data_IF_194546920479
#
_entry.id   IF_194546920479
#
_cell.length_a   1.000
_cell.length_b   1.000
_cell.length_c   1.000
_cell.angle_alpha   90.00
_cell.angle_beta   90.00
_cell.angle_gamma   90.00
#
_symmetry.space_group_name_H-M   'P 1'
#
loop_
_entity.id
_entity.type
_entity.pdbx_description
1 polymer ?
#
# COMPACT_ATOMS: atom_id res chain seq x y z
N UNK A 1 -4.97 28.75 5.94
CA UNK A 1 -6.44 28.12 5.70
C UNK A 1 -6.34 27.12 5.97
N UNK A 2 -7.55 26.20 6.83
CA UNK A 2 -7.88 25.01 7.90
C UNK A 2 -7.87 23.94 6.52
N UNK A 3 -7.12 22.84 6.63
CA UNK A 3 -6.98 21.66 5.70
C UNK A 3 -8.33 20.89 6.39
N UNK A 4 -9.10 21.06 6.05
CA UNK A 4 -10.50 20.33 6.74
C UNK A 4 -10.19 18.70 6.97
N UNK A 5 -9.20 18.07 7.59
CA UNK A 5 -9.03 16.88 8.30
C UNK A 5 -10.39 16.52 9.16
N UNK A 6 -11.37 15.91 8.92
CA UNK A 6 -12.41 15.52 9.76
C UNK A 6 -12.05 14.32 10.39
N UNK A 7 -11.83 13.98 11.42
CA UNK A 7 -11.07 12.82 11.96
C UNK A 7 -12.74 12.34 13.00
N UNK A 8 -13.09 11.23 12.67
CA UNK A 8 -14.27 10.72 13.35
C UNK A 8 -13.87 8.97 14.31
N UNK A 9 -13.79 9.12 15.17
CA UNK A 9 -13.65 7.81 16.50
C UNK A 9 -14.45 7.25 17.16
N UNK A 10 -15.09 5.65 16.97
CA UNK A 10 -15.75 5.57 17.52
C UNK A 10 -15.28 4.51 18.59
N UNK A 11 -15.42 4.96 20.38
CA UNK A 11 -14.68 3.98 21.30
C UNK A 11 -15.43 4.05 22.62
N UNK A 12 -15.88 3.56 23.36
CA UNK A 12 -16.68 3.03 24.24
C UNK A 12 -16.86 3.98 25.61
N UNK A 13 -16.21 5.39 25.53
CA UNK A 13 -16.05 5.74 26.64
C UNK A 13 -15.77 7.50 25.25
N UNK A 14 -16.38 8.71 25.74
CA UNK A 14 -15.92 10.03 25.57
C UNK A 14 -14.60 10.32 25.58
N UNK A 15 -13.68 10.22 27.03
CA UNK A 15 -12.45 10.38 27.42
C UNK A 15 -11.17 9.99 26.63
N UNK A 16 -11.58 8.39 26.22
CA UNK A 16 -10.94 8.01 25.49
C UNK A 16 -10.54 8.17 24.04
N UNK A 17 -12.16 8.74 23.41
CA UNK A 17 -12.15 9.54 22.24
C UNK A 17 -11.02 10.38 21.96
N UNK A 18 -11.43 11.40 23.66
CA UNK A 18 -10.33 12.67 23.15
C UNK A 18 -9.09 12.41 23.00
N UNK A 19 -8.70 11.10 24.07
CA UNK A 19 -6.79 10.83 24.51
C UNK A 19 -6.31 10.05 22.80
N UNK A 20 -7.62 9.29 22.27
CA UNK A 20 -7.20 9.00 20.85
C UNK A 20 -6.87 10.37 19.93
N UNK A 21 -8.00 11.04 19.73
CA UNK A 21 -7.81 11.99 19.01
C UNK A 21 -6.52 13.10 18.95
N UNK A 22 -6.72 13.39 20.87
CA UNK A 22 -5.13 14.31 20.39
C UNK A 22 -3.88 13.62 20.11
N UNK A 23 -3.79 12.31 20.43
CA UNK A 23 -2.95 11.19 20.25
C UNK A 23 -2.58 10.96 18.36
N UNK A 24 -3.35 10.88 17.59
CA UNK A 24 -3.07 10.91 16.54
C UNK A 24 -3.47 12.66 16.03
N UNK A 25 -3.45 13.22 16.16
CA UNK A 25 -3.58 14.91 15.76
C UNK A 25 -2.35 14.98 15.59
N UNK A 26 -1.45 14.71 16.74
CA UNK A 26 -0.15 14.78 17.17
C UNK A 26 0.49 14.38 16.10
N UNK A 27 0.16 12.88 15.99
CA UNK A 27 0.98 11.79 14.77
C UNK A 27 0.90 12.74 13.20
N UNK A 28 -0.13 13.33 13.02
CA UNK A 28 -0.76 13.88 11.73
C UNK A 28 -0.18 14.78 11.71
N UNK A 29 0.29 15.35 12.36
CA UNK A 29 0.86 16.91 12.61
C UNK A 29 2.20 16.92 12.28
N UNK A 30 2.92 16.22 13.01
CA UNK A 30 4.64 15.72 13.27
C UNK A 30 5.01 15.01 11.63
N UNK A 31 3.88 14.27 11.23
CA UNK A 31 4.22 13.90 9.53
C UNK A 31 4.11 15.08 8.50
N UNK A 32 2.75 15.72 8.79
CA UNK A 32 2.99 16.77 8.10
C UNK A 32 3.69 17.62 7.60
N UNK A 33 4.67 18.00 9.40
CA UNK A 33 5.91 18.59 9.37
C UNK A 33 7.10 17.96 8.68
N UNK A 34 7.41 16.82 9.02
CA UNK A 34 8.40 15.58 8.46
C UNK A 34 8.39 16.00 6.99
N UNK A 35 6.55 15.58 6.01
CA UNK A 35 7.12 15.50 5.02
C UNK A 35 7.23 16.76 4.27
N UNK A 36 7.08 17.99 4.65
CA UNK A 36 7.08 19.39 4.14
C UNK A 36 8.51 19.72 4.18
N UNK A 37 9.14 19.17 5.16
CA UNK A 37 10.72 19.37 5.53
C UNK A 37 11.88 18.79 4.69
N UNK A 38 10.94 17.50 3.66
CA UNK A 38 11.90 16.58 2.62
C UNK A 38 12.34 17.34 1.63
N UNK A 39 13.37 16.95 0.60
CA UNK A 39 12.99 17.52 -0.89
C UNK A 39 12.42 17.14 -1.56
N UNK A 40 12.18 18.11 -2.67
CA UNK A 40 11.04 17.25 -3.31
C UNK A 40 10.85 16.36 -4.71
N UNK A 41 12.32 15.67 -4.78
CA UNK A 41 12.89 14.45 -4.97
C UNK A 41 12.34 13.46 -4.17
N UNK A 42 12.53 13.71 -3.06
CA UNK A 42 11.96 12.69 -2.05
C UNK A 42 10.61 12.58 -1.95
N UNK A 43 10.18 13.72 -1.81
CA UNK A 43 8.53 13.75 -1.54
C UNK A 43 7.72 13.43 -3.30
N UNK A 44 8.57 13.50 -3.75
CA UNK A 44 7.85 12.98 -5.30
C UNK A 44 7.79 11.40 -5.19
N UNK A 45 9.11 10.42 -4.86
CA UNK A 45 9.11 8.98 -4.61
C UNK A 45 8.43 8.67 -3.64
N UNK A 46 7.72 9.51 -2.14
CA UNK A 46 6.77 8.97 -1.67
C UNK A 46 5.66 9.12 -1.55
N UNK A 47 5.39 10.12 -3.06
CA UNK A 47 4.09 10.23 -4.10
C UNK A 47 3.51 8.94 -4.36
N UNK A 48 4.47 9.10 -4.96
CA UNK A 48 4.73 7.48 -6.50
C UNK A 48 4.59 6.43 -5.55
N UNK A 49 5.24 6.62 -4.16
CA UNK A 49 4.82 5.39 -3.28
C UNK A 49 3.62 4.87 -3.04
N UNK A 50 3.25 5.83 -2.71
CA UNK A 50 1.50 5.74 -2.24
C UNK A 50 0.67 5.26 -3.76
N UNK A 51 1.10 5.71 -5.19
CA UNK A 51 -0.07 5.35 -6.16
C UNK A 51 0.59 3.75 -6.15
N UNK A 52 1.80 2.88 -5.96
CA UNK A 52 1.78 2.02 -5.60
C UNK A 52 0.90 0.92 -4.70
N UNK A 53 0.75 1.36 -3.34
CA UNK A 53 -0.39 1.30 -2.25
C UNK A 53 -1.80 1.07 -2.88
N UNK A 54 -2.10 1.64 -3.63
CA UNK A 54 -3.40 1.92 -4.52
C UNK A 54 -3.65 0.49 -4.89
N UNK A 55 -2.16 0.49 -5.95
CA UNK A 55 -2.18 -0.84 -7.12
C UNK A 55 -2.34 -1.95 -6.30
N UNK A 56 -1.62 -2.25 -5.38
CA UNK A 56 -1.89 -3.12 -4.59
C UNK A 56 -3.20 -3.54 -3.63
N UNK A 57 -4.01 -2.42 -3.37
CA UNK A 57 -5.10 -2.50 -2.90
C UNK A 57 -6.25 -3.05 -3.95
N UNK A 58 -5.84 -2.23 -5.27
CA UNK A 58 -6.76 -3.45 -6.19
C UNK A 58 -6.80 -4.61 -6.43
N UNK A 59 -5.15 -4.75 -6.08
CA UNK A 59 -5.06 -6.25 -6.22
C UNK A 59 -5.71 -7.31 -5.06
N UNK A 60 -5.49 -6.86 -3.76
CA UNK A 60 -6.28 -7.58 -2.94
C UNK A 60 -7.70 -7.20 -2.59
N UNK A 61 -8.38 -6.30 -2.99
CA UNK A 61 -9.72 -6.02 -3.30
C UNK A 61 -10.43 -6.67 -4.83
N UNK A 62 -9.49 -7.50 -5.59
CA UNK A 62 -10.51 -8.03 -6.31
C UNK A 62 -10.16 -10.08 -6.61
N UNK A 63 -8.89 -9.97 -5.47
CA UNK A 63 -8.49 -11.64 -5.19
C UNK A 63 -10.27 -11.58 -3.99
N UNK A 64 -10.50 -10.93 -3.10
CA UNK A 64 -11.97 -10.92 -2.15
C UNK A 64 -12.81 -10.87 -2.99
N UNK A 65 -13.14 -9.44 -3.79
CA UNK A 65 -14.54 -10.20 -3.97
C UNK A 65 -14.33 -11.36 -5.77
N UNK A 66 -13.75 -11.82 -5.53
CA UNK A 66 -13.83 -13.09 -6.55
C UNK A 66 -13.67 -12.49 -8.32
N UNK A 67 -12.70 -11.35 -8.23
CA UNK A 67 -12.80 -10.41 -9.70
C UNK A 67 -12.37 -10.94 -11.16
N UNK A 68 -12.88 -10.92 -11.97
CA UNK A 68 -12.11 -11.26 -13.29
C UNK A 68 -10.87 -11.66 -13.31
N UNK A 69 -10.24 -12.80 -13.52
CA UNK A 69 -9.01 -13.12 -13.16
C UNK A 69 -7.87 -12.03 -14.42
N UNK A 70 -8.27 -12.02 -15.22
CA UNK A 70 -7.37 -10.82 -16.67
C UNK A 70 -7.50 -9.00 -15.65
N UNK A 71 -7.89 -8.97 -14.80
CA UNK A 71 -7.72 -7.37 -13.66
C UNK A 71 -7.12 -7.58 -13.00
N UNK A 72 -6.86 -8.60 -12.35
CA UNK A 72 -6.00 -8.99 -10.95
C UNK A 72 -4.64 -9.57 -11.53
N UNK A 73 -4.72 -10.04 -12.98
CA UNK A 73 -3.53 -9.98 -13.82
C UNK A 73 -2.85 -8.52 -14.04
N UNK A 74 -3.78 -7.60 -14.54
CA UNK A 74 -3.16 -6.49 -14.86
C UNK A 74 -2.72 -5.95 -13.59
N UNK A 75 -3.57 -5.45 -12.72
CA UNK A 75 -3.22 -4.56 -11.09
C UNK A 75 -1.60 -5.64 -10.70
N UNK A 76 -1.69 -7.00 -10.68
CA UNK A 76 -0.13 -7.29 -10.21
C UNK A 76 1.10 -6.87 -11.49
N UNK A 77 0.78 -6.79 -12.78
CA UNK A 77 1.88 -6.20 -13.47
C UNK A 77 2.17 -4.64 -13.16
N UNK A 78 0.94 -4.10 -13.04
CA UNK A 78 0.93 -2.62 -12.55
C UNK A 78 1.62 -2.06 -11.80
N UNK A 79 1.46 -2.96 -10.40
CA UNK A 79 2.24 -2.82 -9.36
C UNK A 79 3.71 -3.25 -9.14
N UNK A 80 3.91 -4.50 -10.11
CA UNK A 80 5.08 -4.86 -10.06
C UNK A 80 5.91 -3.45 -11.25
N UNK A 81 5.74 -3.39 -12.04
CA UNK A 81 6.46 -2.28 -12.84
C UNK A 81 6.18 -0.69 -12.58
N UNK A 82 5.35 -0.14 -12.08
CA UNK A 82 5.60 1.22 -11.21
C UNK A 82 6.45 0.76 -10.04
N UNK A 83 6.41 -0.49 -8.70
CA UNK A 83 7.35 -0.42 -7.96
C UNK A 83 8.83 -0.60 -8.04
N UNK A 84 8.82 -0.84 -9.69
CA UNK A 84 10.56 -0.88 -10.02
C UNK A 84 11.31 0.04 -10.76
N UNK A 85 10.51 1.41 -10.75
CA UNK A 85 10.68 2.81 -11.19
C UNK A 85 11.13 3.59 -9.92
N UNK A 86 10.92 3.62 -8.49
CA UNK A 86 10.75 3.96 -8.01
C UNK A 86 12.13 3.97 -6.83
N UNK A 87 12.85 4.86 -6.84
CA UNK A 87 14.57 4.72 -6.35
C UNK A 87 14.22 4.14 -4.75
N UNK A 88 13.31 5.11 -3.77
CA UNK A 88 12.85 4.76 -2.18
C UNK A 88 12.62 3.05 -2.15
N UNK A 89 11.96 2.58 -3.02
CA UNK A 89 11.68 1.08 -3.28
C UNK A 89 12.22 0.42 -3.76
N UNK A 90 13.36 0.56 -4.34
CA UNK A 90 14.05 -0.09 -5.47
C UNK A 90 15.35 -0.13 -4.65
N UNK A 91 15.86 0.67 -3.57
CA UNK A 91 16.77 1.01 -2.54
C UNK A 91 16.56 -0.29 -1.37
N UNK A 92 15.54 0.25 -0.71
CA UNK A 92 14.97 -0.37 0.41
C UNK A 92 15.35 -1.64 0.18
N UNK A 93 15.66 -2.15 1.59
CA UNK A 93 16.31 -4.05 1.76
C UNK A 93 14.69 -4.42 1.74
N UNK A 94 14.62 -5.66 1.53
CA UNK A 94 13.59 -6.48 0.87
C UNK A 94 13.11 -6.02 -0.49
N UNK A 95 13.20 -5.27 -1.18
CA UNK A 95 12.83 -5.01 -2.43
C UNK A 95 12.57 -6.34 -3.37
N UNK A 96 14.19 -7.39 -3.68
CA UNK A 96 14.16 -8.42 -4.37
C UNK A 96 13.02 -9.24 -4.16
N UNK A 97 12.84 -9.56 -2.75
CA UNK A 97 11.72 -10.41 -1.94
C UNK A 97 10.28 -9.75 -2.63
N UNK A 98 10.28 -8.93 -2.59
CA UNK A 98 9.00 -7.93 -2.93
C UNK A 98 9.28 -8.61 -4.85
N UNK A 99 9.66 -7.72 -5.16
CA UNK A 99 9.50 -8.45 -7.08
C UNK A 99 9.60 -9.66 -7.32
N UNK A 100 10.29 -10.80 -6.17
CA UNK A 100 10.62 -12.25 -6.48
C UNK A 100 8.61 -12.57 -6.16
N UNK A 101 8.26 -12.35 -5.44
CA UNK A 101 6.70 -12.18 -4.89
C UNK A 101 6.01 -11.60 -6.26
N UNK A 102 5.73 -10.81 -6.47
CA UNK A 102 5.14 -9.75 -7.51
C UNK A 102 5.38 -10.79 -8.70
N UNK A 103 6.46 -10.88 -9.28
CA UNK A 103 7.10 -12.20 -10.44
C UNK A 103 6.00 -13.52 -10.15
N UNK A 104 6.51 -14.33 -8.97
CA UNK A 104 5.50 -15.42 -9.07
C UNK A 104 3.81 -15.22 -9.25
N UNK A 105 3.30 -14.50 -8.35
CA UNK A 105 2.01 -13.85 -8.54
C UNK A 105 1.03 -13.67 -9.86
N UNK A 106 1.93 -12.60 -10.64
CA UNK A 106 1.87 -12.78 -12.28
C UNK A 106 2.12 -13.64 -12.99
N UNK A 107 3.11 -14.34 -12.40
CA UNK A 107 2.82 -15.78 -13.72
C UNK A 107 1.81 -16.49 -13.16
N UNK A 108 1.18 -17.07 -12.12
CA UNK A 108 0.10 -17.62 -11.59
C UNK A 108 -0.78 -17.08 -12.20
N UNK A 109 -1.45 -15.66 -12.10
CA UNK A 109 -2.32 -15.11 -12.78
C UNK A 109 -2.68 -15.41 -14.13
N UNK A 110 -1.28 -15.14 -14.59
CA UNK A 110 -0.98 -15.37 -16.13
C UNK A 110 -1.71 -16.87 -16.56
N UNK A 111 -1.57 -17.70 -15.73
CA UNK A 111 -1.87 -19.24 -15.93
C UNK A 111 -3.14 -20.02 -15.94
N UNK A 112 -3.93 -18.77 -15.46
CA UNK A 112 -5.04 -18.95 -15.48
C UNK A 112 -6.24 -18.67 -16.61
N UNK A 113 -7.13 -18.62 -16.56
CA UNK A 113 -8.17 -18.67 -17.18
C UNK A 113 -9.06 -17.29 -17.04
N UNK A 114 -8.61 -16.67 -18.23
CA UNK A 114 -8.19 -15.27 -17.54
C UNK A 114 -10.00 -14.38 -17.57
N UNK A 115 -10.60 -14.90 -18.39
CA UNK A 115 -12.25 -14.25 -19.04
C UNK A 115 -13.08 -15.20 -17.34
N UNK A 116 -12.53 -16.09 -16.33
CA UNK A 116 -13.02 -16.48 -14.94
C UNK A 116 -13.14 -15.42 -13.94
N UNK A 117 -13.76 -15.94 -12.63
CA UNK A 117 -13.81 -15.17 -11.30
C UNK A 117 -12.73 -15.87 -10.93
N UNK A 118 -11.75 -14.89 -10.35
CA UNK A 118 -10.91 -15.46 -9.27
C UNK A 118 -10.78 -16.46 -8.53
N UNK A 119 -10.03 -17.35 -8.08
CA UNK A 119 -10.50 -18.66 -7.14
C UNK A 119 -9.80 -17.98 -6.04
N UNK A 120 -10.56 -17.58 -5.04
CA UNK A 120 -10.67 -16.93 -3.74
C UNK A 120 -9.41 -17.81 -2.92
N UNK A 121 -9.90 -18.96 -2.58
CA UNK A 121 -9.58 -19.90 -1.73
C UNK A 121 -8.55 -20.17 -2.17
N UNK A 122 -8.01 -20.49 -3.46
CA UNK A 122 -6.26 -21.16 -3.93
C UNK A 122 -5.77 -19.44 -3.89
N UNK A 123 -6.57 -18.51 -4.09
CA UNK A 123 -6.03 -17.02 -3.79
C UNK A 123 -5.60 -16.74 -2.38
N UNK A 124 -5.54 -17.55 -1.41
CA UNK A 124 -5.19 -17.26 -0.06
C UNK A 124 -3.72 -16.56 0.23
N UNK A 125 -2.96 -17.30 -0.39
CA UNK A 125 -1.72 -17.15 -0.40
C UNK A 125 -1.27 -16.03 -1.21
N UNK A 126 -1.77 -15.77 -2.05
CA UNK A 126 -1.36 -14.28 -2.87
C UNK A 126 -2.06 -12.94 -1.96
N UNK A 127 -3.19 -13.00 -1.45
CA UNK A 127 -3.54 -12.00 -0.24
C UNK A 127 -2.74 -11.73 0.33
N UNK A 128 -2.24 -12.91 1.36
CA UNK A 128 -1.14 -12.50 2.14
C UNK A 128 -0.08 -12.01 2.26
N UNK A 129 0.52 -12.53 0.61
CA UNK A 129 1.85 -11.68 0.22
C UNK A 129 1.52 -10.53 0.31
N UNK A 130 0.58 -9.99 -0.38
CA UNK A 130 -0.18 -8.85 -1.01
C UNK A 130 0.02 -7.78 0.51
N UNK A 131 -0.56 -8.46 1.45
CA UNK A 131 -0.82 -7.81 2.53
C UNK A 131 0.59 -7.61 3.32
N UNK A 132 1.67 -8.11 3.56
CA UNK A 132 3.15 -8.00 3.79
C UNK A 132 3.72 -7.18 3.17
N UNK A 133 3.33 -6.89 1.62
CA UNK A 133 3.97 -6.03 0.62
C UNK A 133 3.69 -4.87 0.84
N UNK A 134 2.19 -4.05 1.12
CA UNK A 134 1.56 -3.03 2.00
C UNK A 134 2.53 -2.62 3.21
N UNK A 135 2.31 -3.42 4.10
CA UNK A 135 2.70 -3.53 5.36
C UNK A 135 4.24 -3.11 5.14
N UNK A 136 5.32 -3.50 4.50
CA UNK A 136 6.32 -3.67 4.01
C UNK A 136 6.46 -2.14 3.16
N UNK A 137 6.01 -1.65 2.61
CA UNK A 137 5.72 -0.40 1.31
C UNK A 137 5.08 0.59 2.32
N UNK A 138 4.94 0.71 3.35
CA UNK A 138 3.95 1.78 4.51
C UNK A 138 5.37 1.81 5.40
N UNK A 139 5.92 0.84 5.67
CA UNK A 139 7.05 0.86 6.60
C UNK A 139 8.29 1.65 6.12
N UNK A 140 8.65 1.47 4.71
CA UNK A 140 9.53 2.39 4.24
C UNK A 140 9.29 3.65 3.91
N UNK A 141 8.00 4.42 3.52
CA UNK A 141 8.01 5.30 3.36
C UNK A 141 7.60 6.05 5.19
N UNK A 142 7.15 5.56 5.96
CA UNK A 142 7.09 5.77 7.65
C UNK A 142 9.11 6.32 7.96
N UNK A 143 9.69 5.73 7.41
CA UNK A 143 11.42 5.75 7.46
C UNK A 143 11.73 7.49 7.66
N UNK A 144 11.41 7.83 6.46
CA UNK A 144 11.21 9.07 5.57
C UNK A 144 10.34 9.94 6.24
N UNK A 145 9.51 10.01 6.80
CA UNK A 145 7.95 10.86 7.24
C UNK A 145 8.82 11.31 9.22
N UNK A 146 9.99 10.56 9.62
CA UNK A 146 10.01 10.60 10.50
C UNK A 146 11.39 11.02 10.88
N UNK A 147 12.32 11.24 10.33
CA UNK A 147 13.49 12.20 9.69
C UNK A 147 13.49 13.53 9.76
#
# INVERSE_FOLDING_TARGET
ADDGVNITYFANTEEEIGLLTEKIKEIIENRKKGFSALEENVKNQILKSIIVLRKIDEVINGIMIGDVIRKIYFSVGDTRETAAVIPIIKEAEGYNLVQLALNKWMTYTQNLQQEQEFPTEQGKGMLKNFIQIKKWLIGQIKVKLVS
#
